data_IF_263114099090
#
_entry.id   IF_263114099090
#
_cell.length_a   1.000
_cell.length_b   1.000
_cell.length_c   1.000
_cell.angle_alpha   90.00
_cell.angle_beta   90.00
_cell.angle_gamma   90.00
#
_symmetry.space_group_name_H-M   'P 1'
#
loop_
_entity.id
_entity.type
_entity.pdbx_description
1 polymer ?
#
# COMPACT_ATOMS: atom_id res chain seq x y z
N UNK A 1 -19.85 -18.21 -3.30
CA UNK A 1 -18.63 -18.53 -4.02
C UNK A 1 -17.56 -18.09 -3.55
N UNK A 2 -16.63 -19.38 -3.53
CA UNK A 2 -15.60 -19.17 -2.89
C UNK A 2 -14.78 -18.38 -4.35
N UNK A 3 -14.82 -16.89 -3.86
CA UNK A 3 -14.10 -16.09 -5.45
C UNK A 3 -12.39 -16.65 -4.41
N UNK A 4 -11.93 -17.10 -5.15
CA UNK A 4 -9.98 -17.14 -5.35
C UNK A 4 -9.49 -15.58 -5.09
N UNK A 5 -8.71 -15.48 -3.69
CA UNK A 5 -8.27 -14.18 -4.23
C UNK A 5 -7.38 -13.57 -4.95
N UNK A 6 -7.25 -12.48 -5.37
CA UNK A 6 -6.89 -12.13 -6.61
C UNK A 6 -5.57 -11.33 -6.46
N UNK A 7 -4.44 -12.04 -6.75
CA UNK A 7 -2.96 -12.07 -6.77
C UNK A 7 -2.70 -10.96 -8.19
N UNK A 8 -1.84 -9.89 -7.42
CA UNK A 8 -1.05 -8.61 -8.39
C UNK A 8 0.54 -8.71 -7.97
N UNK A 9 1.07 -7.69 -8.38
CA UNK A 9 2.06 -8.00 -8.18
C UNK A 9 2.58 -6.50 -8.02
N UNK A 10 3.70 -5.74 -7.04
CA UNK A 10 3.91 -3.98 -6.70
C UNK A 10 4.90 -4.20 -8.30
N UNK A 11 4.50 -3.20 -9.24
CA UNK A 11 5.20 -3.41 -10.29
C UNK A 11 6.65 -1.68 -10.02
N UNK A 12 7.04 -1.71 -8.94
CA UNK A 12 7.96 -0.54 -8.87
C UNK A 12 9.77 -1.28 -9.39
N UNK A 13 9.55 -2.58 -9.64
CA UNK A 13 11.19 -2.78 -10.32
C UNK A 13 10.92 -2.55 -11.80
N UNK A 14 9.77 -2.36 -12.25
CA UNK A 14 9.62 -2.01 -13.79
C UNK A 14 9.50 -0.65 -14.09
N UNK A 15 9.80 0.42 -13.64
CA UNK A 15 9.52 1.76 -13.85
C UNK A 15 9.33 2.58 -14.78
N UNK A 16 9.74 1.98 -15.73
CA UNK A 16 9.94 2.30 -17.51
C UNK A 16 9.42 1.57 -18.61
N UNK A 17 8.71 0.68 -18.18
CA UNK A 17 8.10 -0.26 -18.88
C UNK A 17 6.39 0.40 -19.51
N UNK A 18 6.52 0.32 -20.83
CA UNK A 18 5.41 0.88 -21.58
C UNK A 18 4.16 -0.92 -20.81
N UNK A 19 2.78 0.11 -21.08
CA UNK A 19 1.72 -0.81 -20.58
C UNK A 19 1.93 -2.30 -21.54
N UNK A 20 2.47 -2.28 -22.67
CA UNK A 20 2.54 -3.52 -23.43
C UNK A 20 3.90 -4.73 -23.02
N UNK A 21 4.74 -4.12 -22.50
CA UNK A 21 5.83 -4.67 -22.12
C UNK A 21 5.72 -5.00 -20.87
N UNK A 22 5.42 -4.24 -20.06
CA UNK A 22 4.73 -4.86 -18.39
C UNK A 22 3.75 -5.91 -18.73
N UNK A 23 2.63 -5.63 -19.33
CA UNK A 23 1.66 -7.13 -19.77
C UNK A 23 2.29 -7.80 -20.15
N UNK A 24 3.37 -8.06 -20.79
CA UNK A 24 4.27 -9.12 -21.72
C UNK A 24 4.38 -10.02 -20.67
N UNK A 25 5.37 -9.47 -19.72
CA UNK A 25 6.16 -9.73 -18.61
C UNK A 25 5.59 -10.27 -17.67
N UNK A 26 4.67 -9.51 -16.75
CA UNK A 26 3.34 -9.87 -15.46
C UNK A 26 2.83 -11.25 -16.22
N UNK A 27 2.17 -11.13 -17.23
CA UNK A 27 1.22 -12.22 -17.60
C UNK A 27 2.38 -13.48 -17.75
N UNK A 28 3.40 -13.38 -18.44
CA UNK A 28 4.40 -14.68 -18.69
C UNK A 28 4.54 -15.42 -17.34
N UNK A 29 4.16 -14.02 -16.13
CA UNK A 29 4.70 -14.79 -14.53
C UNK A 29 3.52 -15.81 -14.22
N UNK A 30 2.08 -15.39 -14.69
CA UNK A 30 0.78 -15.32 -14.24
C UNK A 30 0.34 -14.78 -13.19
N UNK A 31 0.39 -13.53 -13.46
CA UNK A 31 -0.19 -12.59 -13.09
C UNK A 31 -1.40 -11.94 -14.06
N UNK A 32 -2.39 -11.58 -13.01
CA UNK A 32 -3.33 -10.16 -13.83
C UNK A 32 -3.69 -9.39 -13.29
N UNK A 33 -2.91 -9.15 -12.40
CA UNK A 33 -3.35 -7.08 -11.90
C UNK A 33 -1.40 -6.89 -11.67
N UNK A 34 -1.58 -5.38 -11.10
CA UNK A 34 -0.80 -5.05 -10.45
C UNK A 34 -1.22 -4.19 -9.44
N UNK A 35 -0.60 -3.34 -8.29
CA UNK A 35 -0.12 -2.24 -8.08
C UNK A 35 0.82 -1.32 -8.58
N UNK A 36 0.38 -0.12 -8.95
CA UNK A 36 0.86 0.90 -9.50
C UNK A 36 1.99 1.72 -8.49
N UNK A 37 3.03 1.89 -8.16
CA UNK A 37 3.59 3.01 -7.74
C UNK A 37 2.97 4.47 -8.56
N UNK A 38 2.93 5.56 -7.42
CA UNK A 38 2.71 6.89 -8.61
C UNK A 38 3.41 7.88 -7.54
N UNK A 39 4.83 7.88 -8.50
CA UNK A 39 6.02 8.41 -7.73
C UNK A 39 6.52 8.91 -8.80
N UNK A 40 7.54 10.09 -8.85
CA UNK A 40 8.59 10.61 -9.47
C UNK A 40 9.60 9.53 -10.30
N UNK A 41 9.32 9.16 -11.48
CA UNK A 41 10.65 8.53 -12.31
C UNK A 41 9.55 7.30 -12.83
N UNK A 42 8.48 7.14 -12.67
CA UNK A 42 7.62 5.66 -12.67
C UNK A 42 6.46 6.26 -13.99
N UNK A 43 5.41 5.33 -14.57
CA UNK A 43 5.14 5.71 -15.27
C UNK A 43 3.62 6.65 -15.20
N UNK A 44 3.28 6.82 -13.72
CA UNK A 44 2.46 7.72 -13.40
C UNK A 44 3.37 9.03 -12.23
N UNK A 45 3.27 10.00 -12.40
CA UNK A 45 3.59 10.50 -11.38
C UNK A 45 2.49 11.57 -10.98
N UNK A 46 2.56 11.68 -9.65
CA UNK A 46 1.54 12.69 -8.83
C UNK A 46 1.16 14.24 -9.58
N UNK A 47 1.82 14.51 -10.50
CA UNK A 47 1.59 15.79 -11.33
C UNK A 47 1.00 15.58 -13.22
N UNK A 48 1.17 13.92 -13.16
CA UNK A 48 0.49 13.77 -14.60
C UNK A 48 -0.39 13.19 -13.94
N UNK A 49 -1.26 12.53 -12.57
CA UNK A 49 -1.69 11.80 -12.82
C UNK A 49 -3.78 11.26 -12.99
N UNK A 50 -4.07 12.72 -13.57
CA UNK A 50 -5.30 12.97 -13.66
C UNK A 50 -5.76 12.42 -15.16
N UNK A 51 -4.27 12.33 -15.91
CA UNK A 51 -4.79 12.01 -17.49
C UNK A 51 -3.83 10.53 -17.49
N UNK A 52 -2.34 10.60 -16.94
CA UNK A 52 -1.82 9.61 -16.97
C UNK A 52 -2.66 8.20 -16.37
N UNK A 53 -3.10 8.14 -15.01
CA UNK A 53 -3.42 6.92 -14.86
C UNK A 53 -4.56 6.12 -15.30
N UNK A 54 -5.34 7.22 -16.14
CA UNK A 54 -6.48 6.83 -16.85
C UNK A 54 -6.25 6.15 -18.00
N UNK A 55 -5.02 6.67 -18.72
CA UNK A 55 -4.41 6.38 -19.75
C UNK A 55 -3.60 4.54 -19.19
N UNK A 56 -2.75 4.97 -18.77
CA UNK A 56 -2.39 4.21 -18.38
C UNK A 56 -2.98 2.54 -18.22
N UNK A 57 -3.81 2.42 -16.97
CA UNK A 57 -5.03 1.43 -16.83
C UNK A 57 -5.84 0.39 -17.72
N UNK A 58 -5.94 2.00 -18.43
CA UNK A 58 -6.89 1.37 -19.80
C UNK A 58 -6.03 0.83 -21.12
N UNK A 59 -5.02 1.00 -20.94
CA UNK A 59 -3.72 0.39 -21.62
C UNK A 59 -3.66 -1.17 -21.23
N UNK A 60 -3.02 -1.01 -19.99
CA UNK A 60 -3.11 -2.71 -19.17
C UNK A 60 -4.23 -3.52 -19.55
N UNK A 61 -5.35 -2.80 -19.48
CA UNK A 61 -6.59 -3.38 -19.54
C UNK A 61 -6.71 -4.02 -20.74
N UNK A 62 -6.45 -3.66 -21.84
CA UNK A 62 -6.44 -3.70 -23.18
C UNK A 62 -5.48 -4.95 -23.75
N UNK A 63 -4.26 -5.00 -22.88
CA UNK A 63 -3.51 -6.28 -23.02
C UNK A 63 -3.85 -6.97 -21.82
N UNK A 64 -4.78 -7.30 -21.29
CA UNK A 64 -5.57 -8.09 -20.14
C UNK A 64 -4.73 -8.36 -19.34
N UNK A 65 -4.13 -7.05 -18.39
CA UNK A 65 -3.45 -6.93 -16.94
C UNK A 65 -4.29 -5.67 -16.45
N UNK A 66 -4.71 -6.52 -15.09
CA UNK A 66 -5.41 -5.11 -14.37
C UNK A 66 -4.66 -4.43 -13.25
N UNK A 67 -5.23 -3.42 -12.63
CA UNK A 67 -4.68 -2.53 -11.94
C UNK A 67 -5.67 -2.70 -11.17
N UNK A 68 -4.94 -3.30 -9.70
CA UNK A 68 -5.85 -3.51 -8.36
C UNK A 68 -6.19 -2.86 -7.40
N UNK A 69 -4.43 -1.71 -7.09
CA UNK A 69 -4.72 -1.40 -6.40
C UNK A 69 -3.49 0.01 -6.80
N UNK A 70 -3.45 1.17 -6.46
CA UNK A 70 -2.23 2.27 -6.88
C UNK A 70 -1.50 1.91 -5.05
N UNK A 71 -0.29 2.98 -4.98
CA UNK A 71 0.86 3.33 -3.93
C UNK A 71 1.00 4.55 -4.24
N UNK A 72 0.28 5.68 -3.72
CA UNK A 72 0.16 7.23 -3.21
C UNK A 72 -0.39 7.72 -2.66
N UNK A 73 -0.34 9.64 -2.77
CA UNK A 73 -0.50 10.44 -1.70
C UNK A 73 -2.31 10.03 -1.50
N UNK A 74 -2.33 10.96 -0.38
CA UNK A 74 -4.49 10.79 -0.38
C UNK A 74 -4.20 12.14 -0.95
N UNK A 75 -5.14 12.14 -1.57
CA UNK A 75 -5.87 13.43 -2.13
C UNK A 75 -7.18 13.55 -2.81
N UNK A 76 -7.62 14.24 -3.19
CA UNK A 76 -8.91 14.35 -3.69
C UNK A 76 -8.66 13.92 -5.46
N UNK A 77 -7.51 14.41 -5.95
CA UNK A 77 -7.62 14.25 -7.21
C UNK A 77 -6.71 12.93 -7.49
N UNK A 78 -6.03 12.13 -6.80
CA UNK A 78 -5.83 10.84 -6.77
C UNK A 78 -6.80 9.73 -6.95
N UNK A 79 -7.89 10.25 -5.77
CA UNK A 79 -9.20 9.93 -5.68
C UNK A 79 -9.70 9.58 -6.85
N UNK A 80 -10.16 10.46 -7.71
CA UNK A 80 -11.01 10.74 -8.39
C UNK A 80 -10.30 10.09 -9.67
N UNK A 81 -8.93 10.13 -9.86
CA UNK A 81 -8.34 9.57 -10.88
C UNK A 81 -8.22 7.95 -10.77
N UNK A 82 -8.32 7.45 -9.75
CA UNK A 82 -8.45 6.16 -9.03
C UNK A 82 -10.17 5.72 -9.75
N UNK A 83 -11.24 6.17 -9.36
CA UNK A 83 -12.58 6.12 -9.43
C UNK A 83 -12.38 6.07 -11.32
N UNK A 84 -12.16 7.10 -11.91
CA UNK A 84 -12.02 7.16 -13.38
C UNK A 84 -11.31 6.30 -14.37
N UNK A 85 -10.46 5.56 -13.38
CA UNK A 85 -9.58 4.44 -13.92
C UNK A 85 -10.14 2.83 -13.32
N UNK A 86 -10.71 2.92 -12.99
CA UNK A 86 -11.61 1.87 -11.96
C UNK A 86 -10.90 0.93 -11.04
N UNK A 87 -10.01 1.53 -10.69
CA UNK A 87 -9.29 1.35 -9.33
C UNK A 87 -9.64 1.38 -7.82
N UNK A 88 -10.09 0.27 -7.54
CA UNK A 88 -10.65 0.14 -6.14
C UNK A 88 -9.44 0.59 -5.08
N UNK A 89 -8.77 0.51 -4.95
CA UNK A 89 -7.78 0.85 -3.60
C UNK A 89 -6.74 1.49 -4.21
N UNK A 90 -6.64 2.67 -2.79
CA UNK A 90 -5.73 3.71 -2.98
C UNK A 90 -5.26 3.30 -1.63
N UNK A 91 -3.76 2.72 -1.46
CA UNK A 91 -2.68 2.11 -0.72
C UNK A 91 -2.07 3.59 -0.16
N UNK A 92 -2.00 3.49 1.13
CA UNK A 92 -1.31 4.42 1.94
C UNK A 92 -0.32 4.26 3.12
N UNK A 93 0.36 5.03 3.56
CA UNK A 93 1.13 4.82 4.72
C UNK A 93 1.16 5.74 6.11
N UNK A 94 0.59 5.48 7.03
CA UNK A 94 0.62 6.99 8.12
C UNK A 94 1.90 7.22 8.62
N UNK A 95 2.57 8.21 8.22
CA UNK A 95 4.23 8.65 8.50
C UNK A 95 4.13 9.19 9.84
N UNK A 96 4.68 8.79 10.91
CA UNK A 96 4.58 9.50 12.29
C UNK A 96 5.86 11.00 12.01
N UNK A 97 4.98 12.05 12.37
CA UNK A 97 5.68 13.07 13.02
C UNK A 97 6.86 13.57 14.47
N UNK A 98 7.72 13.16 14.41
CA UNK A 98 8.37 12.67 15.95
C UNK A 98 8.20 13.80 17.05
N UNK A 99 7.77 14.86 16.14
CA UNK A 99 7.58 16.42 16.81
C UNK A 99 6.32 16.79 17.44
N UNK A 100 5.17 15.64 17.03
CA UNK A 100 3.96 15.37 17.74
C UNK A 100 3.89 13.87 18.17
N UNK A 101 2.97 14.16 19.31
CA UNK A 101 2.29 12.78 19.74
C UNK A 101 1.84 12.05 18.55
N UNK A 102 1.69 10.67 19.14
CA UNK A 102 1.46 9.77 18.09
C UNK A 102 0.03 9.87 18.07
N UNK A 103 -0.61 10.82 18.99
CA UNK A 103 -2.31 10.44 19.24
C UNK A 103 -2.92 11.77 18.25
N UNK A 104 -1.77 12.81 18.00
CA UNK A 104 -1.85 13.75 17.32
C UNK A 104 -1.50 13.51 15.55
N UNK A 105 -0.76 12.57 15.41
CA UNK A 105 -0.43 12.19 14.00
C UNK A 105 -1.94 11.30 13.42
N UNK A 106 -2.16 10.54 14.52
CA UNK A 106 -3.28 9.62 14.05
C UNK A 106 -4.33 10.68 13.98
N UNK A 107 -4.99 11.85 15.06
CA UNK A 107 -6.00 12.60 14.62
C UNK A 107 -6.10 12.95 13.64
N UNK A 108 -4.85 14.08 13.01
CA UNK A 108 -4.64 14.02 11.50
C UNK A 108 -4.85 13.76 10.36
N UNK A 109 -4.50 12.12 10.61
CA UNK A 109 -4.58 11.30 9.44
C UNK A 109 -6.40 10.89 9.37
N UNK A 110 -6.85 11.04 10.46
CA UNK A 110 -8.63 10.75 10.30
C UNK A 110 -9.44 12.08 10.16
N UNK A 111 -8.66 13.31 9.97
CA UNK A 111 -9.51 14.85 9.87
C UNK A 111 -9.57 14.42 8.43
N UNK A 112 -8.18 13.83 8.00
CA UNK A 112 -7.56 14.10 6.20
C UNK A 112 -8.56 13.08 5.25
N UNK A 113 -8.56 12.14 6.29
CA UNK A 113 -9.94 11.23 6.02
C UNK A 113 -11.38 11.30 5.39
N UNK A 114 -12.02 11.82 6.65
CA UNK A 114 -13.13 12.70 6.94
C UNK A 114 -13.45 14.14 5.82
N UNK A 115 -12.59 14.34 5.42
CA UNK A 115 -12.93 16.00 4.53
C UNK A 115 -12.84 15.02 3.36
N UNK A 116 -12.41 13.74 2.97
CA UNK A 116 -12.39 13.65 1.63
C UNK A 116 -13.13 12.30 1.32
N UNK A 117 -14.24 11.68 2.27
CA UNK A 117 -15.53 11.00 2.10
C UNK A 117 -16.16 11.62 0.65
N UNK A 118 -16.85 12.29 0.74
CA UNK A 118 -17.39 12.75 -0.70
C UNK A 118 -16.83 12.20 -1.78
N UNK A 119 -15.42 12.75 -1.76
CA UNK A 119 -14.69 12.12 -3.18
C UNK A 119 -14.59 10.67 -2.88
N UNK A 120 -14.26 9.74 -1.83
CA UNK A 120 -14.28 8.32 -1.88
C UNK A 120 -15.53 7.54 -2.28
N UNK A 121 -16.76 8.48 -1.71
CA UNK A 121 -18.07 7.89 -2.05
C UNK A 121 -18.12 7.74 -3.10
N UNK A 122 -17.91 9.00 -4.07
CA UNK A 122 -18.32 9.36 -5.22
C UNK A 122 -17.70 8.47 -6.66
N UNK A 123 -16.11 7.86 -6.06
CA UNK A 123 -15.05 7.63 -6.95
C UNK A 123 -15.32 5.84 -6.24
N UNK A 124 -16.16 5.75 -5.81
CA UNK A 124 -16.04 4.03 -4.86
C UNK A 124 -14.36 3.47 -4.92
N UNK A 125 -13.49 4.33 -4.31
CA UNK A 125 -11.92 4.06 -3.95
C UNK A 125 -12.55 3.68 -2.25
N UNK A 126 -11.64 3.06 -1.76
CA UNK A 126 -11.17 2.65 -0.60
C UNK A 126 -9.77 3.10 -0.60
N UNK A 127 -9.25 3.94 0.59
CA UNK A 127 -8.18 4.59 1.18
C UNK A 127 -7.66 2.80 2.10
N UNK A 128 -6.71 2.21 1.63
CA UNK A 128 -6.01 1.69 2.38
C UNK A 128 -5.15 1.75 3.72
N UNK A 129 -4.98 1.54 4.51
CA UNK A 129 -3.62 2.06 5.18
C UNK A 129 -2.70 1.03 5.58
N UNK A 130 -1.45 1.27 5.38
CA UNK A 130 -0.67 -0.01 5.43
C UNK A 130 0.19 0.35 6.37
N UNK A 131 0.60 -1.00 7.46
CA UNK A 131 1.55 -1.08 8.28
C UNK A 131 3.09 -0.99 7.47
N UNK A 132 3.86 0.21 8.21
CA UNK A 132 5.30 0.01 7.85
C UNK A 132 6.38 0.43 8.90
N UNK A 133 7.14 -0.31 8.69
CA UNK A 133 8.70 -0.29 9.77
C UNK A 133 9.15 1.52 9.47
N UNK A 134 9.71 1.69 10.49
CA UNK A 134 10.86 3.09 10.27
C UNK A 134 10.10 4.31 10.28
N UNK A 135 9.38 4.38 11.27
CA UNK A 135 8.58 5.72 11.88
C UNK A 135 7.46 5.80 10.98
N UNK A 136 6.88 5.52 10.41
CA UNK A 136 5.40 4.62 10.62
C UNK A 136 4.24 3.73 11.56
N UNK A 137 3.29 4.07 11.25
CA UNK A 137 2.24 3.38 11.61
C UNK A 137 2.71 1.43 11.46
N UNK A 138 3.29 0.60 12.53
CA UNK A 138 4.38 -0.39 12.15
C UNK A 138 3.55 -1.64 12.39
N UNK A 139 2.40 -1.92 13.26
CA UNK A 139 1.83 -2.94 13.91
C UNK A 139 0.56 -2.94 13.17
N UNK A 140 -0.41 -4.42 12.92
CA UNK A 140 -1.51 -4.29 13.06
C UNK A 140 -2.59 -3.48 13.78
N UNK A 141 -1.84 -3.55 14.93
CA UNK A 141 -3.08 -2.55 16.23
C UNK A 141 -2.72 -1.17 16.17
N UNK A 142 -1.71 -0.84 15.32
CA UNK A 142 -1.44 0.44 15.18
C UNK A 142 -2.46 1.26 14.26
N UNK A 143 -2.35 0.33 13.04
CA UNK A 143 -3.62 0.54 11.79
C UNK A 143 -4.73 0.87 12.31
N UNK A 144 -4.76 -0.43 13.05
CA UNK A 144 -6.67 -0.95 13.39
C UNK A 144 -6.83 0.24 14.31
N UNK A 145 -6.14 0.91 15.14
CA UNK A 145 -6.00 2.15 16.17
C UNK A 145 -6.47 3.96 15.21
N UNK A 146 -5.62 3.68 14.24
CA UNK A 146 -5.97 4.45 13.41
C UNK A 146 -7.16 4.38 12.60
N UNK A 147 -7.86 3.56 12.13
CA UNK A 147 -8.80 3.61 11.45
C UNK A 147 -10.05 3.40 11.52
N UNK A 148 -10.01 2.77 13.10
CA UNK A 148 -10.88 2.10 13.45
C UNK A 148 -12.39 3.12 14.13
N UNK A 149 -12.35 4.28 14.19
CA UNK A 149 -13.60 4.83 14.30
C UNK A 149 -13.96 5.69 12.83
N UNK A 150 -12.91 5.41 12.03
CA UNK A 150 -13.36 5.62 10.69
C UNK A 150 -14.21 4.55 9.53
N UNK A 151 -15.57 5.26 8.38
CA UNK A 151 -16.63 4.56 8.26
C UNK A 151 -15.59 3.65 7.38
N UNK A 152 -15.85 2.22 7.26
CA UNK A 152 -15.06 0.66 6.95
C UNK A 152 -15.40 0.61 5.35
N UNK A 153 -16.58 1.44 4.86
CA UNK A 153 -16.69 1.50 3.55
C UNK A 153 -15.50 2.45 2.53
N UNK A 154 -14.95 3.34 3.39
CA UNK A 154 -13.90 4.30 3.24
C UNK A 154 -12.69 4.00 3.25
N UNK A 155 -12.85 3.32 4.17
CA UNK A 155 -10.78 3.66 4.97
C UNK A 155 -10.74 1.68 5.19
N UNK A 156 -9.97 1.23 4.68
CA UNK A 156 -9.45 -0.27 5.19
C UNK A 156 -7.80 -0.23 5.43
N UNK A 157 -7.77 -1.52 6.19
CA UNK A 157 -6.79 -2.06 6.23
C UNK A 157 -5.75 -2.86 5.32
N UNK A 158 -4.14 -2.31 5.34
CA UNK A 158 -3.41 -3.27 3.90
C UNK A 158 -2.34 -3.83 5.22
N UNK A 159 -2.13 -5.46 5.05
CA UNK A 159 -1.27 -5.59 6.01
C UNK A 159 0.08 -6.15 5.27
N UNK A 160 0.78 -5.13 5.41
CA UNK A 160 2.66 -5.90 4.62
C UNK A 160 3.26 -7.02 5.61
N UNK A 161 3.00 -8.03 5.55
CA UNK A 161 4.02 -9.30 6.30
C UNK A 161 5.42 -9.01 6.60
N UNK A 162 5.80 -8.51 5.78
CA UNK A 162 7.65 -8.12 5.98
C UNK A 162 7.46 -7.20 6.78
N UNK A 163 6.86 -6.46 6.52
CA UNK A 163 6.95 -4.98 7.33
C UNK A 163 6.39 -5.70 9.04
N UNK A 164 5.54 -6.65 9.27
CA UNK A 164 4.83 -6.99 10.56
C UNK A 164 6.14 -7.76 11.63
N UNK A 165 6.56 -9.30 10.61
CA UNK A 165 7.87 -9.70 10.99
C UNK A 165 9.26 -8.57 11.47
N UNK A 166 9.41 -7.80 10.73
CA UNK A 166 10.60 -7.22 11.03
C UNK A 166 10.15 -6.43 12.15
N UNK A 167 8.82 -5.72 13.08
CA UNK A 167 8.51 -5.22 13.69
C UNK A 167 8.36 -6.09 15.07
N UNK A 168 8.40 -7.65 15.00
CA UNK A 168 8.44 -8.50 15.86
C UNK A 168 6.56 -9.35 16.02
N UNK A 169 5.99 -8.88 15.38
CA UNK A 169 3.95 -9.07 15.62
C UNK A 169 3.94 -10.21 14.86
N UNK A 170 3.64 -11.15 15.36
CA UNK A 170 2.87 -12.53 15.05
C UNK A 170 1.90 -12.12 13.64
N UNK A 171 2.77 -12.89 12.60
CA UNK A 171 1.74 -12.63 11.63
C UNK A 171 0.18 -13.18 11.53
N UNK A 172 0.06 -14.50 12.42
CA UNK A 172 -1.13 -15.35 12.74
C UNK A 172 -2.60 -13.93 13.58
N UNK A 173 -1.58 -13.52 14.36
CA UNK A 173 -2.28 -12.18 15.23
C UNK A 173 -2.06 -11.12 14.28
N UNK A 174 -1.64 -10.86 13.41
CA UNK A 174 -1.85 -9.41 12.91
C UNK A 174 -3.12 -9.45 11.71
N UNK A 175 -3.26 -10.49 11.06
CA UNK A 175 -4.50 -11.18 10.30
C UNK A 175 -5.30 -11.29 10.98
N UNK A 176 -5.63 -11.93 11.92
CA UNK A 176 -6.65 -11.79 13.12
C UNK A 176 -7.34 -10.00 13.49
N UNK A 177 -6.15 -9.59 14.15
CA UNK A 177 -6.62 -7.95 14.27
C UNK A 177 -6.98 -7.66 13.27
N UNK A 178 -6.23 -7.63 12.10
CA UNK A 178 -6.81 -6.52 10.93
C UNK A 178 -8.33 -7.13 10.04
N UNK A 179 -8.22 -8.66 10.62
CA UNK A 179 -9.61 -9.05 9.82
C UNK A 179 -10.91 -8.35 9.41
N UNK A 180 -11.49 -7.86 10.28
CA UNK A 180 -12.94 -6.83 10.13
C UNK A 180 -12.56 -5.88 9.22
N UNK A 181 -11.27 -5.41 9.04
CA UNK A 181 -10.95 -4.42 8.11
C UNK A 181 -10.09 -4.69 6.80
N UNK A 182 -9.50 -5.80 6.75
CA UNK A 182 -8.51 -6.00 6.16
C UNK A 182 -9.00 -5.81 4.16
N UNK A 183 -8.53 -5.20 3.77
CA UNK A 183 -9.16 -5.57 2.05
C UNK A 183 -7.83 -5.53 1.53
N UNK A 184 -6.20 -5.97 1.70
CA UNK A 184 -5.07 -6.47 1.29
C UNK A 184 -4.20 -6.85 1.81
N UNK A 185 -3.15 -8.09 1.25
CA UNK A 185 -1.98 -8.52 2.15
C UNK A 185 -1.18 -8.30 1.23
N UNK A 186 0.58 -7.84 1.80
CA UNK A 186 1.55 -7.64 0.56
C UNK A 186 2.32 -8.69 1.15
N UNK A 187 2.96 -9.73 0.53
CA UNK A 187 3.39 -11.19 0.74
C UNK A 187 4.82 -10.54 0.38
N UNK A 188 5.78 -10.15 1.26
CA UNK A 188 7.35 -10.42 1.09
C UNK A 188 7.82 -10.79 2.44
N UNK A 189 8.82 -11.13 2.55
CA UNK A 189 9.87 -11.70 3.51
C UNK A 189 11.24 -10.90 3.83
N UNK A 190 11.42 -10.60 4.82
CA UNK A 190 12.06 -9.77 5.44
C UNK A 190 12.80 -10.10 6.30
N UNK A 191 14.40 -10.37 7.12
CA UNK A 191 15.05 -10.11 8.22
C UNK A 191 15.63 -9.01 8.69
N UNK A 192 15.73 -9.57 9.90
CA UNK A 192 16.80 -7.97 10.98
C UNK A 192 18.19 -8.91 11.04
N UNK A 193 18.93 -8.15 11.07
CA UNK A 193 20.26 -8.92 11.40
C UNK A 193 21.13 -7.48 11.97
N UNK A 194 22.11 -8.10 13.04
CA UNK A 194 22.82 -7.10 13.64
C UNK A 194 24.35 -6.43 12.52
N UNK A 195 24.52 -5.33 12.56
CA UNK A 195 24.95 -4.33 11.29
C UNK A 195 25.89 -3.68 12.13
N UNK A 196 26.82 -4.19 13.19
CA UNK A 196 28.21 -3.52 14.10
C UNK A 196 27.21 -3.34 15.27
N UNK A 197 27.87 -1.97 15.83
CA UNK A 197 27.85 -1.43 17.01
C UNK A 197 27.85 -0.03 16.95
N UNK A 198 27.05 0.94 17.51
CA UNK A 198 26.94 2.60 17.63
C UNK A 198 28.04 3.01 18.70
N UNK A 199 28.52 3.80 18.92
CA UNK A 199 29.52 4.84 19.68
C UNK A 199 29.39 4.26 21.11
N UNK A 200 28.51 4.26 21.70
CA UNK A 200 27.75 3.60 22.93
C UNK A 200 28.18 2.68 23.29
N UNK A 201 28.51 1.40 21.93
CA UNK A 201 28.47 0.29 22.09
C UNK A 201 27.12 -1.18 21.99
N UNK A 202 25.55 -0.15 21.86
CA UNK A 202 24.75 -0.68 21.52
C UNK A 202 24.96 -0.92 20.08
N UNK A 203 24.16 -2.40 19.71
CA UNK A 203 23.78 -3.19 19.04
C UNK A 203 22.91 -2.49 17.46
N UNK A 204 23.81 -2.33 16.19
CA UNK A 204 23.36 -1.43 14.95
C UNK A 204 22.12 -2.72 14.29
N UNK A 205 20.97 -2.67 14.39
CA UNK A 205 20.19 -3.41 13.51
C UNK A 205 20.15 -2.84 11.78
N UNK A 206 20.47 -3.43 11.11
CA UNK A 206 20.19 -3.55 9.61
C UNK A 206 18.95 -4.72 9.39
N UNK A 207 18.32 -4.98 7.99
CA UNK A 207 16.93 -5.50 7.62
C UNK A 207 17.37 -5.19 6.21
N UNK A 208 17.05 -6.51 5.28
CA UNK A 208 17.27 -7.33 3.97
C UNK A 208 15.79 -7.84 3.63
N UNK A 209 15.66 -7.55 2.20
CA UNK A 209 14.70 -8.14 1.42
C UNK A 209 14.83 -9.28 0.92
N UNK A 210 14.18 -10.66 2.01
CA UNK A 210 14.81 -12.25 1.20
C UNK A 210 13.60 -13.19 0.82
N UNK A 211 14.07 -13.80 -0.39
CA UNK A 211 13.33 -15.00 -0.88
C UNK A 211 12.60 -15.29 -0.33
N UNK A 212 11.63 -16.34 -0.41
CA UNK A 212 10.47 -17.59 0.63
C UNK A 212 11.08 -18.39 0.88
N UNK A 213 12.02 -18.78 0.44
CA UNK A 213 13.22 -20.10 0.39
C UNK A 213 14.08 -19.80 1.56
N UNK A 214 14.18 -19.39 2.04
CA UNK A 214 15.81 -18.78 3.18
C UNK A 214 15.33 -18.29 4.24
#
# INVERSE_FOLDING_TARGET
MNTLPLISVFSKPWPSHSAANLSDVLLSLGFKGIELPIREGFQVTPDTIEKALPKFASELRQNGLGVFSIAGDVDEVTIRACGESGIPILRTMLKLDSTISYQENVDTFRRQCEELYPAIQDSGVSIGLQNHCDGFACSSLSVIHAIEPLRSDCVSAVLDLGHTGLEGEREDLAIDIAWPRLSMINLKNAIRFPDGTDAAGAVKWNRTWVSGKE
#
